data_IF_347947860102
#
_entry.id   IF_347947860102
#
_cell.length_a   1.000
_cell.length_b   1.000
_cell.length_c   1.000
_cell.angle_alpha   90.00
_cell.angle_beta   90.00
_cell.angle_gamma   90.00
#
_symmetry.space_group_name_H-M   'P 1'
#
loop_
_entity.id
_entity.type
_entity.pdbx_description
1 polymer ?
#
# COMPACT_ATOMS: atom_id res chain seq x y z
N UNK A 1 -32.58 -12.00 3.62
CA UNK A 1 -31.74 -11.92 4.32
C UNK A 1 -30.78 -10.41 4.38
N UNK A 2 -31.07 -10.12 5.30
CA UNK A 2 -30.98 -8.73 5.63
C UNK A 2 -29.65 -7.91 5.10
N UNK A 3 -28.99 -7.57 4.45
CA UNK A 3 -27.64 -7.52 4.11
C UNK A 3 -26.78 -6.89 5.18
N UNK A 4 -26.27 -7.02 5.73
CA UNK A 4 -25.66 -6.68 7.00
C UNK A 4 -24.58 -5.73 6.51
N UNK A 5 -24.23 -4.10 6.87
CA UNK A 5 -23.20 -3.10 6.57
C UNK A 5 -21.65 -4.08 6.30
N UNK A 6 -21.53 -4.90 6.77
CA UNK A 6 -20.07 -5.69 6.68
C UNK A 6 -20.15 -6.24 4.76
N UNK A 7 -21.22 -7.02 4.70
CA UNK A 7 -21.45 -7.83 3.65
C UNK A 7 -21.32 -6.63 2.29
N UNK A 8 -22.07 -5.28 2.30
CA UNK A 8 -22.05 -4.57 1.23
C UNK A 8 -20.76 -3.67 1.37
N UNK A 9 -20.02 -3.50 2.76
CA UNK A 9 -18.58 -2.84 2.26
C UNK A 9 -17.87 -4.15 1.87
N UNK A 10 -17.80 -5.41 2.04
CA UNK A 10 -17.06 -6.77 1.92
C UNK A 10 -17.16 -6.44 -0.12
N UNK A 11 -18.76 -6.42 -0.48
CA UNK A 11 -18.44 -6.57 -1.96
C UNK A 11 -17.77 -5.05 -2.37
N UNK A 12 -17.91 -4.03 -1.94
CA UNK A 12 -17.59 -2.99 -2.46
C UNK A 12 -16.36 -2.97 -2.30
N UNK A 13 -14.96 -3.84 -1.18
CA UNK A 13 -14.13 -3.54 -1.24
C UNK A 13 -13.28 -4.59 -2.73
N UNK A 14 -14.48 -6.05 -2.65
CA UNK A 14 -14.09 -6.88 -3.61
C UNK A 14 -13.78 -6.26 -5.12
N UNK A 15 -15.01 -5.06 -5.34
CA UNK A 15 -14.90 -4.24 -6.91
C UNK A 15 -13.90 -3.45 -6.68
N UNK A 16 -13.44 -2.55 -5.80
CA UNK A 16 -12.60 -1.51 -5.40
C UNK A 16 -11.19 -2.13 -5.72
N UNK A 17 -10.64 -3.52 -4.95
CA UNK A 17 -9.35 -4.21 -5.37
C UNK A 17 -9.01 -4.46 -6.79
N UNK A 18 -10.64 -4.66 -7.78
CA UNK A 18 -9.77 -4.80 -8.82
C UNK A 18 -9.13 -3.24 -9.79
N UNK A 19 -9.66 -2.27 -9.28
CA UNK A 19 -9.43 -0.94 -9.68
C UNK A 19 -7.93 -0.70 -8.90
N UNK A 20 -7.62 -1.20 -7.52
CA UNK A 20 -5.75 -1.05 -7.20
C UNK A 20 -5.18 -2.12 -7.80
N UNK A 21 -5.39 -3.39 -7.72
CA UNK A 21 -4.68 -4.68 -8.06
C UNK A 21 -4.61 -5.09 -9.72
N UNK A 22 -5.03 -4.04 -10.61
CA UNK A 22 -4.43 -3.90 -11.99
C UNK A 22 -2.97 -2.97 -11.50
N UNK A 23 -2.10 -3.84 -12.05
CA UNK A 23 -0.58 -3.18 -11.77
C UNK A 23 -0.53 -2.27 -13.13
N UNK A 24 -0.49 -1.03 -12.24
CA UNK A 24 0.02 -0.03 -12.69
C UNK A 24 0.74 -0.27 -14.45
N UNK A 25 -0.08 -0.69 -15.69
CA UNK A 25 0.88 -0.72 -16.35
C UNK A 25 2.06 0.08 -16.22
N UNK A 26 3.42 -0.66 -16.52
CA UNK A 26 4.49 0.21 -16.24
C UNK A 26 4.08 1.59 -16.97
N UNK A 27 4.30 2.90 -16.22
CA UNK A 27 4.37 4.28 -16.88
C UNK A 27 5.29 4.49 -17.38
N UNK A 28 6.04 4.62 -18.18
CA UNK A 28 7.22 5.20 -18.92
C UNK A 28 6.69 6.93 -18.67
N UNK A 29 7.74 7.42 -17.89
CA UNK A 29 7.57 8.77 -17.46
C UNK A 29 8.73 9.43 -18.07
N UNK A 30 9.17 9.70 -19.48
CA UNK A 30 10.20 10.43 -20.30
C UNK A 30 10.99 9.70 -20.67
N UNK A 31 12.19 10.38 -21.20
CA UNK A 31 13.16 9.49 -22.25
C UNK A 31 14.11 8.92 -21.78
N UNK A 32 14.42 8.59 -20.22
CA UNK A 32 14.69 8.51 -19.61
C UNK A 32 14.89 6.60 -18.72
N UNK A 33 14.05 5.78 -19.70
CA UNK A 33 13.61 4.19 -19.80
C UNK A 33 13.69 4.02 -18.35
N UNK A 34 13.64 4.32 -17.54
CA UNK A 34 13.02 3.09 -16.33
C UNK A 34 11.52 3.38 -16.13
N UNK A 35 10.84 1.79 -15.95
CA UNK A 35 9.76 2.01 -15.75
C UNK A 35 9.53 2.35 -14.26
N UNK A 36 8.65 3.27 -13.97
CA UNK A 36 8.38 3.56 -12.59
C UNK A 36 7.48 2.53 -12.24
N UNK A 37 7.55 1.64 -10.84
CA UNK A 37 6.35 1.01 -10.44
C UNK A 37 5.72 1.60 -9.20
N UNK A 38 4.73 0.68 -8.82
CA UNK A 38 3.76 1.17 -7.39
C UNK A 38 4.73 0.79 -6.40
N UNK A 39 5.18 -0.25 -6.53
CA UNK A 39 6.04 -0.44 -5.40
C UNK A 39 7.28 0.32 -5.14
N UNK A 40 8.12 0.98 -5.94
CA UNK A 40 8.88 2.10 -5.85
C UNK A 40 8.68 3.12 -5.49
N UNK A 41 7.19 3.25 -5.22
CA UNK A 41 6.06 4.71 -4.74
C UNK A 41 6.44 4.44 -3.66
N UNK A 42 5.58 3.25 -2.77
CA UNK A 42 5.49 2.80 -2.14
C UNK A 42 7.01 2.84 -0.61
N UNK A 43 8.27 2.30 -1.18
CA UNK A 43 9.04 2.61 -0.74
C UNK A 43 9.22 3.91 -0.36
N UNK A 44 9.38 4.92 -1.42
CA UNK A 44 9.59 6.08 -1.21
C UNK A 44 8.37 6.96 -0.36
N UNK A 45 7.18 6.65 -0.01
CA UNK A 45 6.55 7.10 0.25
C UNK A 45 6.73 6.51 1.95
N UNK A 46 6.70 5.42 1.92
CA UNK A 46 6.99 5.16 3.70
C UNK A 46 8.30 5.94 4.56
N UNK A 47 9.43 6.03 3.16
CA UNK A 47 11.06 6.20 3.83
C UNK A 47 10.45 7.91 3.99
N UNK A 48 9.43 8.86 3.16
CA UNK A 48 9.12 10.32 3.75
C UNK A 48 8.42 10.16 5.00
N UNK A 49 7.47 9.22 4.95
CA UNK A 49 6.76 9.25 6.28
C UNK A 49 7.70 9.18 7.55
N UNK A 50 8.28 8.10 7.64
CA UNK A 50 9.43 7.54 8.71
C UNK A 50 9.83 9.10 8.77
N UNK A 51 10.71 9.23 7.84
CA UNK A 51 12.08 10.22 8.14
C UNK A 51 11.26 11.65 8.78
N UNK A 52 9.81 11.56 9.08
CA UNK A 52 9.71 12.61 9.78
C UNK A 52 8.98 12.21 11.32
N UNK A 53 8.97 10.88 11.73
CA UNK A 53 8.75 10.13 12.75
C UNK A 53 10.14 9.73 13.15
N UNK A 54 11.32 9.38 12.80
CA UNK A 54 12.27 8.61 13.30
C UNK A 54 13.64 9.36 12.83
N UNK A 55 15.02 9.53 13.60
CA UNK A 55 16.01 10.01 13.43
C UNK A 55 16.74 9.60 11.75
N UNK A 56 16.21 8.13 12.14
CA UNK A 56 16.94 7.63 10.55
C UNK A 56 16.01 6.14 10.15
N UNK A 57 15.70 6.27 9.06
CA UNK A 57 15.07 5.39 8.55
C UNK A 57 15.95 4.07 7.87
N UNK A 58 15.76 3.11 8.19
CA UNK A 58 16.53 1.59 8.01
C UNK A 58 15.47 0.74 6.72
N UNK A 59 15.96 -0.45 6.47
CA UNK A 59 15.10 -1.06 5.69
C UNK A 59 13.96 -1.76 6.76
N UNK A 60 14.21 -2.45 8.31
CA UNK A 60 13.88 -2.84 8.91
C UNK A 60 12.96 -1.72 9.11
N UNK A 61 12.77 -0.59 9.55
CA UNK A 61 11.48 0.09 9.60
C UNK A 61 10.53 0.05 8.66
N UNK A 62 11.19 0.33 7.59
CA UNK A 62 10.34 -0.28 6.19
C UNK A 62 9.40 -1.17 5.56
N UNK A 63 9.87 -2.29 6.53
CA UNK A 63 9.33 -3.67 6.38
C UNK A 63 8.66 -4.05 7.54
N UNK A 64 8.91 -3.38 8.69
CA UNK A 64 7.66 -2.88 9.52
C UNK A 64 6.27 -2.01 9.07
N UNK A 65 6.66 -0.43 8.71
CA UNK A 65 5.72 0.35 7.84
C UNK A 65 5.00 -0.34 7.00
N UNK A 66 5.21 -1.14 6.04
CA UNK A 66 4.81 -1.56 5.00
C UNK A 66 4.27 -3.11 5.21
N UNK A 67 4.09 -3.54 6.56
CA UNK A 67 3.52 -4.61 7.02
C UNK A 67 4.49 -6.00 5.98
N UNK A 68 5.50 -6.18 5.66
CA UNK A 68 5.97 -7.25 4.41
C UNK A 68 6.87 -7.26 5.07
N UNK A 69 7.32 -8.94 5.05
CA UNK A 69 8.51 -9.41 5.24
C UNK A 69 9.81 -8.84 5.13
N UNK A 70 10.98 -8.84 6.03
CA UNK A 70 12.06 -8.00 5.35
C UNK A 70 12.70 -8.29 4.49
N UNK A 71 12.93 -9.44 3.96
CA UNK A 71 13.18 -10.18 2.44
C UNK A 71 12.54 -9.33 1.27
N UNK A 72 11.32 -9.32 1.48
CA UNK A 72 10.40 -8.39 0.45
C UNK A 72 11.07 -6.85 0.57
N UNK A 73 10.80 -6.45 1.89
CA UNK A 73 11.42 -5.10 1.69
C UNK A 73 12.85 -4.77 1.42
N UNK A 74 13.64 -5.54 1.96
CA UNK A 74 15.07 -5.14 1.59
C UNK A 74 14.89 -4.96 -0.35
N UNK A 75 14.05 -6.09 -1.09
CA UNK A 75 14.31 -6.02 -2.27
C UNK A 75 13.61 -5.02 -3.06
N UNK A 76 12.56 -4.30 -2.35
CA UNK A 76 11.86 -3.64 -2.47
C UNK A 76 12.60 -2.40 -2.71
N UNK A 77 13.59 -1.92 -1.72
CA UNK A 77 14.11 -0.91 -1.17
C UNK A 77 15.89 -1.19 -1.84
N UNK A 78 15.85 -2.11 -2.48
CA UNK A 78 16.86 -2.35 -4.01
C UNK A 78 16.16 -1.91 -4.88
N UNK A 79 15.22 -2.56 -5.42
CA UNK A 79 14.43 -1.89 -6.65
C UNK A 79 14.41 -0.06 -6.78
N UNK A 80 14.26 0.18 -5.85
CA UNK A 80 13.52 1.56 -4.95
C UNK A 80 14.92 2.79 -5.35
N UNK A 81 16.25 1.94 -4.83
CA UNK A 81 17.62 2.77 -5.31
C UNK A 81 18.21 2.30 -6.14
N UNK A 82 17.76 1.23 -7.00
CA UNK A 82 18.70 0.87 -8.52
C UNK A 82 17.37 1.94 -9.39
N UNK A 83 16.32 2.18 -9.15
CA UNK A 83 15.74 2.90 -9.98
C UNK A 83 15.75 4.78 -9.87
N UNK A 84 16.31 5.09 -8.56
CA UNK A 84 17.15 6.31 -8.45
C UNK A 84 16.34 7.11 -7.37
N UNK A 85 15.52 6.48 -6.77
CA UNK A 85 14.13 7.30 -6.26
C UNK A 85 14.83 7.37 -4.99
N UNK A 86 15.49 6.14 -4.44
CA UNK A 86 15.99 5.83 -2.63
C UNK A 86 17.51 5.95 -2.82
N UNK A 87 18.00 7.03 -2.13
CA UNK A 87 19.36 7.35 -1.78
C UNK A 87 19.90 6.39 -0.21
N UNK A 88 20.77 5.79 -0.50
CA UNK A 88 21.47 5.01 0.78
C UNK A 88 22.83 6.34 1.46
N UNK A 89 22.31 6.78 2.16
CA UNK A 89 23.46 7.24 3.27
C UNK A 89 24.13 6.68 4.61
N UNK A 90 25.75 6.86 5.12
CA UNK A 90 25.71 6.83 5.96
C UNK A 90 25.14 6.98 7.11
N UNK A 91 25.04 6.02 7.74
CA UNK A 91 23.72 6.51 9.16
C UNK A 91 24.94 7.14 10.13
N UNK A 92 24.05 8.34 10.82
CA UNK A 92 25.17 9.03 11.54
C UNK A 92 24.79 8.50 13.29
N UNK A 93 24.08 7.75 13.76
CA UNK A 93 23.95 6.77 14.77
C UNK A 93 24.97 6.00 14.72
N UNK A 94 25.18 4.97 13.66
CA UNK A 94 25.63 3.94 13.66
C UNK A 94 26.72 3.88 12.15
N UNK A 95 27.70 3.92 11.69
CA UNK A 95 28.91 4.01 10.51
C UNK A 95 28.22 2.79 9.94
N UNK A 96 28.49 1.45 10.84
CA UNK A 96 27.98 0.01 10.29
C UNK A 96 26.32 0.07 9.59
N UNK A 97 25.71 1.15 9.55
CA UNK A 97 24.03 0.67 8.93
C UNK A 97 24.17 2.25 7.91
N UNK A 98 23.09 1.69 7.18
CA UNK A 98 22.61 2.79 5.58
C UNK A 98 21.89 3.32 6.25
N UNK A 99 21.67 4.59 6.14
CA UNK A 99 19.73 4.95 6.23
C UNK A 99 19.39 5.40 4.77
N UNK A 100 18.25 5.49 4.93
CA UNK A 100 17.72 5.72 3.83
C UNK A 100 16.36 6.87 3.51
N UNK A 101 16.88 7.72 2.35
CA UNK A 101 16.48 8.64 2.66
C UNK A 101 16.21 8.99 0.93
N UNK A 102 14.74 9.78 0.61
CA UNK A 102 14.19 9.83 -0.94
C UNK A 102 14.89 11.01 -1.66
N UNK A 103 15.08 10.45 -2.78
CA UNK A 103 16.36 11.00 -3.27
C UNK A 103 15.31 12.46 -3.85
N UNK A 104 16.11 13.42 -4.67
CA UNK A 104 15.42 14.45 -5.26
C UNK A 104 14.17 14.09 -6.44
N UNK A 105 14.83 13.03 -7.45
CA UNK A 105 13.57 12.40 -8.42
C UNK A 105 12.50 11.63 -7.58
N UNK A 106 13.03 11.11 -6.28
CA UNK A 106 11.93 10.36 -5.79
C UNK A 106 10.71 11.32 -5.19
N UNK A 107 11.38 12.47 -4.45
CA UNK A 107 10.14 13.10 -3.96
C UNK A 107 9.30 13.89 -5.10
N UNK A 108 9.73 13.88 -6.67
CA UNK A 108 9.31 14.90 -7.14
C UNK A 108 8.09 13.71 -7.97
N UNK A 109 9.11 12.31 -8.29
CA UNK A 109 7.30 11.48 -8.95
C UNK A 109 6.86 11.18 -7.87
N UNK A 110 7.07 10.72 -6.89
CA UNK A 110 5.64 10.33 -5.70
C UNK A 110 5.04 11.46 -5.44
N UNK A 111 5.57 13.20 -5.64
CA UNK A 111 4.27 14.35 -5.37
C UNK A 111 3.83 14.39 -6.63
N UNK A 112 4.03 14.21 -7.94
CA UNK A 112 3.31 14.05 -9.19
C UNK A 112 2.44 13.22 -9.12
N UNK A 113 2.44 11.66 -8.67
CA UNK A 113 1.78 10.82 -8.57
C UNK A 113 0.57 10.90 -7.52
N UNK A 114 0.52 11.53 -6.61
CA UNK A 114 -0.04 11.91 -5.54
C UNK A 114 -1.03 13.15 -5.74
N UNK A 115 -0.67 13.52 -6.56
CA UNK A 115 -0.94 14.52 -7.75
C UNK A 115 -2.13 14.39 -8.47
N UNK A 116 -1.66 13.32 -8.99
CA UNK A 116 -2.85 12.62 -9.92
C UNK A 116 -3.47 11.52 -9.50
N UNK A 117 -2.92 10.87 -8.64
CA UNK A 117 -4.39 10.24 -7.64
C UNK A 117 -5.14 11.13 -6.59
N UNK A 118 -5.05 12.20 -5.93
CA UNK A 118 -6.17 13.03 -5.72
C UNK A 118 -6.67 13.95 -6.55
N UNK A 119 -6.66 14.21 -8.32
CA UNK A 119 -7.60 14.46 -8.89
C UNK A 119 -8.32 13.23 -9.57
N UNK A 120 -8.00 12.03 -9.40
CA UNK A 120 -8.63 11.01 -10.14
C UNK A 120 -9.85 10.60 -9.04
N UNK A 121 -9.50 10.84 -7.51
CA UNK A 121 -10.22 10.67 -6.44
C UNK A 121 -11.31 11.55 -6.73
N UNK A 122 -10.79 13.02 -6.47
CA UNK A 122 -11.93 14.30 -6.86
C UNK A 122 -13.00 14.02 -8.27
N UNK A 123 -12.39 13.80 -9.26
CA UNK A 123 -12.80 13.02 -10.71
C UNK A 123 -13.82 11.72 -10.08
N UNK A 124 -13.94 10.38 -9.39
CA UNK A 124 -14.66 9.74 -9.19
C UNK A 124 -16.02 10.06 -7.84
N UNK A 125 -15.28 11.57 -7.24
CA UNK A 125 -16.80 12.13 -6.17
C UNK A 125 -17.68 13.40 -6.79
N UNK A 126 -16.77 13.40 -8.52
CA UNK A 126 -17.58 14.66 -8.88
C UNK A 126 -19.43 15.11 -8.87
N UNK A 127 -19.82 14.18 -8.79
CA UNK A 127 -21.44 13.73 -9.08
C UNK A 127 -21.54 13.76 -7.50
N UNK A 128 -20.88 13.72 -6.40
CA UNK A 128 -21.34 13.44 -5.01
C UNK A 128 -21.80 15.04 -4.13
N UNK A 129 -22.40 15.19 -3.26
CA UNK A 129 -22.61 16.24 -2.68
C UNK A 129 -21.35 16.33 -1.92
N UNK A 130 -20.99 17.74 -1.09
CA UNK A 130 -20.49 17.93 -0.46
C UNK A 130 -19.67 17.53 1.38
N UNK A 131 -21.46 17.58 1.36
CA UNK A 131 -21.44 16.23 2.16
C UNK A 131 -21.24 14.79 2.85
N UNK A 132 -21.64 14.48 1.55
CA UNK A 132 -21.03 13.09 1.10
C UNK A 132 -19.78 12.82 1.08
N UNK A 133 -19.26 14.07 0.12
CA UNK A 133 -17.65 13.99 -0.11
C UNK A 133 -16.73 14.04 1.62
N UNK A 134 -17.56 15.02 2.51
CA UNK A 134 -16.62 14.92 3.47
C UNK A 134 -16.68 13.89 4.69
N UNK A 135 -18.16 13.14 4.45
CA UNK A 135 -18.70 11.85 5.37
C UNK A 135 -18.05 10.94 5.27
N UNK A 136 -17.94 10.48 3.51
CA UNK A 136 -17.24 9.79 2.87
C UNK A 136 -15.73 9.61 3.43
N UNK A 137 -14.60 10.75 3.37
CA UNK A 137 -13.68 10.95 3.52
C UNK A 137 -13.22 10.36 4.79
N UNK A 138 -14.22 11.01 5.85
CA UNK A 138 -13.51 11.04 7.16
C UNK A 138 -14.20 9.14 7.77
N UNK A 139 -15.27 8.69 7.47
CA UNK A 139 -15.58 7.78 7.37
C UNK A 139 -14.50 6.42 6.63
N UNK A 140 -14.02 6.50 5.83
CA UNK A 140 -12.70 6.19 4.62
C UNK A 140 -11.38 6.09 5.65
N UNK A 141 -11.14 7.22 6.08
CA UNK A 141 -10.07 7.18 6.54
C UNK A 141 -10.23 6.69 8.01
N UNK A 142 -10.80 6.84 8.99
CA UNK A 142 -11.02 5.97 10.73
C UNK A 142 -11.36 4.03 9.83
N UNK A 143 -12.31 3.80 8.70
CA UNK A 143 -12.40 2.16 8.43
C UNK A 143 -10.64 2.35 8.29
N UNK A 144 -10.02 2.92 6.99
CA UNK A 144 -8.60 2.42 6.79
C UNK A 144 -7.81 2.25 8.02
N UNK A 145 -7.83 3.22 8.99
CA UNK A 145 -6.93 3.43 10.44
C UNK A 145 -7.30 2.34 11.04
N UNK A 146 -8.61 1.99 11.15
CA UNK A 146 -9.19 0.67 11.99
C UNK A 146 -8.43 -0.62 10.71
N UNK A 147 -8.22 -0.64 10.24
CA UNK A 147 -7.95 -2.05 9.19
C UNK A 147 -6.70 -2.47 9.44
N UNK A 148 -6.01 -0.96 9.18
CA UNK A 148 -4.64 -1.01 9.84
C UNK A 148 -3.31 -1.55 10.70
N UNK A 149 -5.30 -0.99 12.08
CA UNK A 149 -4.13 -1.65 13.34
C UNK A 149 -5.21 -3.01 13.39
N UNK A 150 -6.12 -3.80 12.69
CA UNK A 150 -6.60 -4.95 12.74
C UNK A 150 -6.61 -5.78 11.48
N UNK A 151 -4.93 -6.16 10.83
CA UNK A 151 -4.78 -6.81 10.31
C UNK A 151 -5.83 -7.85 10.23
N UNK A 152 -6.30 -8.42 8.61
CA UNK A 152 -6.77 -10.26 8.64
C UNK A 152 -6.18 -11.00 9.34
N UNK A 153 -6.28 -12.42 9.97
CA UNK A 153 -5.65 -13.36 10.50
C UNK A 153 -5.68 -14.35 9.35
N UNK A 154 -3.79 -14.02 8.31
CA UNK A 154 -4.20 -15.01 7.99
C UNK A 154 -3.80 -16.40 7.71
N UNK A 155 -3.43 -16.71 9.01
CA UNK A 155 -2.77 -17.97 9.24
C UNK A 155 -4.53 -18.82 9.27
N UNK A 156 -5.75 -18.47 10.12
CA UNK A 156 -7.18 -18.35 10.21
C UNK A 156 -7.73 -18.72 8.96
N UNK A 157 -6.99 -17.91 7.95
CA UNK A 157 -7.79 -17.94 6.57
C UNK A 157 -7.75 -18.52 5.66
N UNK A 158 -6.26 -18.97 5.44
CA UNK A 158 -5.56 -20.50 5.41
C UNK A 158 -5.96 -21.41 5.28
N UNK A 159 -6.47 -21.52 6.55
CA UNK A 159 -7.38 -22.88 7.31
C UNK A 159 -8.60 -22.32 7.12
N UNK A 160 -9.19 -21.70 6.83
CA UNK A 160 -10.77 -21.49 6.17
C UNK A 160 -10.72 -22.02 4.62
N UNK A 161 -9.74 -21.53 3.59
CA UNK A 161 -9.38 -21.81 2.47
C UNK A 161 -9.14 -23.28 2.51
N UNK A 162 -8.28 -23.76 3.55
CA UNK A 162 -8.55 -25.18 3.33
C UNK A 162 -9.60 -26.29 3.59
N UNK A 163 -10.33 -26.23 4.47
CA UNK A 163 -11.36 -26.82 4.80
C UNK A 163 -12.39 -26.51 3.68
N UNK A 164 -12.46 -25.18 3.11
CA UNK A 164 -13.31 -25.04 1.70
C UNK A 164 -13.14 -26.44 0.88
N UNK A 165 -11.71 -26.26 0.71
CA UNK A 165 -10.91 -26.98 -0.66
C UNK A 165 -10.85 -28.43 -0.46
N UNK A 166 -11.35 -28.66 0.57
CA UNK A 166 -10.78 -30.43 1.34
C UNK A 166 -12.26 -31.27 1.09
N UNK A 167 -13.82 -30.40 1.10
CA UNK A 167 -14.85 -30.73 0.83
C UNK A 167 -15.54 -31.89 1.53
N UNK A 168 -15.40 -32.09 3.19
CA UNK A 168 -15.77 -32.73 3.63
C UNK A 168 -17.33 -32.16 4.48
N UNK A 169 -17.95 -31.64 3.83
CA UNK A 169 -19.02 -31.30 4.57
C UNK A 169 -20.35 -31.80 3.99
N UNK A 170 -20.32 -32.18 2.56
CA UNK A 170 -22.01 -32.30 2.16
C UNK A 170 -21.91 -33.55 1.47
N UNK A 171 -21.33 -35.03 1.77
CA UNK A 171 -21.88 -36.01 1.85
C UNK A 171 -22.27 -37.08 2.69
N UNK A 172 -22.68 -36.37 4.17
CA UNK A 172 -23.33 -37.68 5.09
C UNK A 172 -24.81 -36.69 5.59
N UNK A 173 -25.41 -36.99 4.20
CA UNK A 173 -26.78 -36.78 4.92
C UNK A 173 -27.98 -37.43 3.85
N UNK A 174 -27.48 -38.73 3.08
CA UNK A 174 -28.72 -38.94 2.02
C UNK A 174 -29.47 -41.16 2.55
#
# INVERSE_FOLDING_TARGET
METTAGAVIDAALFRLRRMWARPLRPRRIGDAGRPVQMSNLMVVGAVRQLGHELPEVTVGAVAEYMDVDPSTASRLVNDAVGAGFVDREESQVDARRARLVPSAVGRRVLDAVSRYRRQHVDGLLADWSEEDRERFATLLARFAETSAARPPDLDRLDAVITEALSGEGDRASE
#
